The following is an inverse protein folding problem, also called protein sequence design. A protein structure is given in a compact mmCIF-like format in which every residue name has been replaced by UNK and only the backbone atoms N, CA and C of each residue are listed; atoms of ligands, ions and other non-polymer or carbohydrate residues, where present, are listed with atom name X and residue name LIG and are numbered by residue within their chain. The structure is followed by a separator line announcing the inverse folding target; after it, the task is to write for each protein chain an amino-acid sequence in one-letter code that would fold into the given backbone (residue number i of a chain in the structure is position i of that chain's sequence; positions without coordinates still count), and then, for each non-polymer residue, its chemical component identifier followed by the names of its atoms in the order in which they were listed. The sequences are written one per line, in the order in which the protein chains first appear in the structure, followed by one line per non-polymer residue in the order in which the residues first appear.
data_IF_734109158193
#
_entry.id   IF_734109158193
#
_cell.length_a   1.000
_cell.length_b   1.000
_cell.length_c   1.000
_cell.angle_alpha   90.00
_cell.angle_beta   90.00
_cell.angle_gamma   90.00
#
_symmetry.space_group_name_H-M   'P 1'
#
loop_
_entity.id
_entity.type
_entity.pdbx_description
1 polymer ?
#
# COMPACT_ATOMS: atom_id res chain seq x y z
N UNK A 1 -18.70 -0.16 2.92
CA UNK A 1 -17.79 -0.85 4.20
C UNK A 1 -16.60 0.07 3.49
N UNK A 2 -15.85 0.55 4.82
CA UNK A 2 -14.79 2.01 4.42
C UNK A 2 -13.44 0.54 4.46
N UNK A 3 -12.48 0.48 3.65
CA UNK A 3 -11.65 -0.62 3.35
C UNK A 3 -10.37 0.50 4.78
N UNK A 4 -9.43 -0.42 5.35
CA UNK A 4 -8.07 -0.21 5.82
C UNK A 4 -6.84 0.12 5.03
N UNK A 5 -5.89 -0.07 5.70
CA UNK A 5 -4.91 0.17 5.04
C UNK A 5 -4.54 -1.17 4.57
N UNK A 6 -4.37 -2.63 5.07
CA UNK A 6 -3.91 -3.43 4.63
C UNK A 6 -5.11 -3.80 3.72
N UNK A 7 -5.84 -3.46 3.36
CA UNK A 7 -7.09 -4.10 2.43
C UNK A 7 -6.64 -3.22 0.89
N UNK A 8 -6.16 -1.64 1.34
CA UNK A 8 -5.81 -1.21 0.32
C UNK A 8 -4.51 -1.60 -0.51
N UNK A 9 -3.69 -1.51 0.57
CA UNK A 9 -2.19 -2.54 -0.09
C UNK A 9 -2.26 -3.58 -0.99
N UNK A 10 -3.13 -4.39 -0.55
CA UNK A 10 -3.23 -5.65 -1.15
C UNK A 10 -3.73 -5.33 -2.65
N UNK A 11 -4.78 -4.39 -2.32
CA UNK A 11 -5.86 -4.13 -3.98
C UNK A 11 -4.79 -3.13 -4.76
N UNK A 12 -3.97 -2.47 -4.28
CA UNK A 12 -3.07 -1.90 -5.22
C UNK A 12 -1.99 -2.73 -5.85
N UNK A 13 -1.86 -3.37 -4.54
CA UNK A 13 -0.74 -4.22 -5.81
C UNK A 13 -1.23 -5.02 -6.47
N UNK A 14 -2.24 -5.85 -6.38
CA UNK A 14 -3.07 -6.72 -7.37
C UNK A 14 -3.64 -6.00 -8.30
N UNK A 15 -3.83 -4.69 -8.56
CA UNK A 15 -4.33 -3.89 -9.40
C UNK A 15 -3.11 -3.68 -10.53
N UNK A 16 -1.76 -3.57 -10.27
CA UNK A 16 -0.48 -3.48 -11.24
C UNK A 16 0.05 -5.00 -10.99
N UNK A 17 -0.50 -6.05 -10.59
CA UNK A 17 -0.11 -7.36 -11.20
C UNK A 17 0.88 -7.71 -10.48
N UNK A 18 1.46 -7.07 -9.48
CA UNK A 18 2.64 -6.99 -8.43
C UNK A 18 2.49 -8.16 -7.90
N UNK A 19 3.89 -8.79 -7.12
CA UNK A 19 3.51 -9.93 -6.61
C UNK A 19 4.20 -9.52 -5.11
N UNK A 20 3.78 -10.14 -3.73
CA UNK A 20 4.58 -9.60 -2.66
C UNK A 20 6.19 -9.73 -2.92
N UNK A 21 6.90 -10.74 -3.69
CA UNK A 21 8.09 -10.57 -3.81
C UNK A 21 8.99 -9.41 -4.36
N UNK A 22 8.36 -8.57 -5.37
CA UNK A 22 8.58 -7.64 -6.24
C UNK A 22 8.45 -6.14 -5.23
N UNK A 23 7.29 -6.29 -4.51
CA UNK A 23 6.97 -4.95 -3.63
C UNK A 23 7.99 -4.98 -2.76
N UNK A 24 8.66 -6.11 -2.10
CA UNK A 24 9.22 -6.52 -1.04
C UNK A 24 11.06 -5.96 -1.24
N UNK A 25 10.77 -6.53 -2.58
CA UNK A 25 12.22 -5.99 -3.53
C UNK A 25 12.18 -4.82 -3.26
N UNK A 26 11.55 -3.95 -3.98
CA UNK A 26 11.21 -2.56 -3.94
C UNK A 26 11.55 -1.69 -2.89
N UNK A 27 11.41 -2.47 -1.65
CA UNK A 27 11.18 -1.45 -0.47
C UNK A 27 12.30 -2.15 0.45
N UNK A 28 13.02 -2.94 0.30
CA UNK A 28 14.21 -3.71 0.55
C UNK A 28 13.96 -4.17 2.15
N UNK A 29 12.90 -5.31 1.90
CA UNK A 29 12.16 -5.99 2.85
C UNK A 29 12.12 -7.58 2.71
N UNK A 30 11.54 -8.42 3.18
CA UNK A 30 11.12 -9.58 2.94
C UNK A 30 10.07 -9.73 2.45
N UNK A 31 9.25 -10.57 2.12
CA UNK A 31 8.50 -10.78 1.08
C UNK A 31 7.16 -11.39 2.65
N UNK A 32 7.63 -11.56 3.18
CA UNK A 32 6.65 -11.84 5.06
C UNK A 32 6.52 -10.24 5.56
N UNK A 33 7.18 -9.35 5.48
CA UNK A 33 6.91 -7.92 5.61
C UNK A 33 5.74 -7.05 4.90
N UNK A 34 5.72 -7.55 3.44
CA UNK A 34 4.47 -7.27 2.55
C UNK A 34 3.48 -8.01 3.17
N UNK A 35 3.63 -9.20 3.14
CA UNK A 35 2.21 -9.99 3.76
C UNK A 35 1.73 -9.44 5.09
N UNK A 36 2.85 -9.06 5.93
CA UNK A 36 2.21 -8.48 7.60
C UNK A 36 1.36 -7.66 7.28
N UNK A 37 2.09 -6.35 6.19
CA UNK A 37 1.27 -5.31 5.72
C UNK A 37 -0.15 -5.47 5.14
N UNK A 38 -0.40 -6.57 4.68
CA UNK A 38 -1.81 -6.59 3.85
C UNK A 38 -2.68 -7.28 4.39
N UNK A 39 -1.96 -8.03 5.83
CA UNK A 39 -2.95 -8.73 6.96
C UNK A 39 -3.12 -7.62 7.73
N UNK A 40 -2.26 -6.92 8.14
CA UNK A 40 -2.20 -6.22 9.41
C UNK A 40 -1.47 -6.53 10.36
N UNK A 41 -0.82 -7.69 10.37
CA UNK A 41 -0.28 -7.94 11.30
C UNK A 41 1.18 -6.87 11.80
N UNK A 42 1.18 -5.89 10.53
CA UNK A 42 2.21 -5.34 10.88
C UNK A 42 1.62 -3.72 10.34
N UNK A 43 2.73 -2.76 10.51
CA UNK A 43 2.11 -1.65 10.08
C UNK A 43 3.60 -0.81 9.62
N UNK A 44 3.31 -0.51 7.88
CA UNK A 44 4.16 -0.01 7.57
C UNK A 44 5.06 1.83 8.40
N UNK A 45 6.17 2.20 8.91
CA UNK A 45 6.64 3.59 9.02
C UNK A 45 6.47 3.96 7.93
N UNK A 46 6.28 5.45 8.48
CA UNK A 46 6.07 6.51 7.45
C UNK A 46 6.99 6.68 6.09
N UNK A 47 7.97 6.08 6.08
CA UNK A 47 9.13 5.87 4.91
C UNK A 47 8.93 4.95 3.88
N UNK A 48 8.30 3.73 4.57
CA UNK A 48 7.57 2.82 3.92
C UNK A 48 6.25 2.99 3.56
N UNK A 49 5.67 3.61 3.99
CA UNK A 49 4.77 4.59 3.56
C UNK A 49 4.61 5.46 2.20
N UNK A 50 5.78 5.85 2.47
CA UNK A 50 6.19 6.76 1.18
C UNK A 50 6.12 6.20 -0.06
N UNK A 51 7.84 4.98 0.57
CA UNK A 51 7.85 4.40 -0.50
C UNK A 51 6.53 3.67 -1.43
N UNK A 52 5.68 2.86 -0.23
CA UNK A 52 4.32 2.42 -1.14
C UNK A 52 3.26 2.99 -1.76
N UNK A 53 3.49 4.41 -1.24
CA UNK A 53 2.64 5.30 -2.24
C UNK A 53 3.18 5.78 -3.65
N UNK A 54 4.48 5.71 -3.48
CA UNK A 54 5.12 5.73 -5.36
C UNK A 54 4.98 4.82 -5.53
N UNK A 55 5.40 3.75 -5.38
CA UNK A 55 4.97 2.48 -6.42
C UNK A 55 3.64 2.37 -6.28
N UNK A 56 2.53 2.36 -6.06
CA UNK A 56 1.44 2.45 -6.33
C UNK A 56 0.65 3.54 -6.91
N UNK A 57 1.57 4.62 -7.19
CA UNK A 57 0.99 5.82 -7.54
C UNK A 57 -0.17 6.51 -7.46
N UNK A 58 -0.20 6.38 -5.71
CA UNK A 58 -1.52 7.18 -4.89
C UNK A 58 -0.85 7.88 -3.86
N UNK A 59 -1.56 8.51 -3.61
CA UNK A 59 -1.49 9.47 -2.39
C UNK A 59 -1.26 8.51 -0.61
N UNK A 60 -0.84 9.25 0.05
CA UNK A 60 -0.37 8.46 1.55
C UNK A 60 -2.00 8.54 2.29
N UNK A 61 -2.70 10.09 2.12
CA UNK A 61 -3.87 10.23 2.76
C UNK A 61 -4.90 8.70 1.92
N UNK A 62 -4.91 8.67 0.51
CA UNK A 62 -5.85 7.37 0.24
C UNK A 62 -5.56 6.27 0.82
N UNK A 63 -4.21 6.29 0.81
CA UNK A 63 -3.61 4.50 1.73
C UNK A 63 -4.47 4.46 3.07
N UNK A 64 -4.02 5.75 3.49
CA UNK A 64 -4.55 5.96 5.25
C UNK A 64 -6.45 5.93 5.54
N UNK A 65 -6.58 6.43 4.23
CA UNK A 65 -8.54 6.26 4.34
C UNK A 65 -8.65 7.79 4.52
N UNK A 66 -7.72 8.66 4.64
CA UNK A 66 -8.03 10.01 5.23
C UNK A 66 -9.00 10.89 4.12
N UNK A 67 -8.75 10.72 3.07
CA UNK A 67 -9.72 11.05 1.86
C UNK A 67 -10.12 9.62 1.23
N UNK A 68 -11.19 10.26 0.66
CA UNK A 68 -12.39 8.98 -0.05
C UNK A 68 -12.03 9.47 -1.03
N UNK A 69 -11.07 9.87 -1.94
CA UNK A 69 -11.27 10.41 -3.17
C UNK A 69 -10.29 9.46 -3.78
N UNK A 70 -10.31 9.22 -5.26
CA UNK A 70 -9.43 8.43 -5.38
C UNK A 70 -8.07 9.56 -6.62
N UNK A 71 -7.05 9.12 -6.34
CA UNK A 71 -6.07 10.29 -6.82
C UNK A 71 -6.36 10.82 -8.18
N UNK A 72 -7.39 9.91 -8.83
CA UNK A 72 -7.66 10.32 -10.46
C UNK A 72 -8.59 11.66 -10.87
N UNK A 73 -9.52 11.35 -8.99
CA UNK A 73 -10.60 12.42 -9.24
C UNK A 73 -9.68 13.08 -8.19
N UNK A 74 -8.83 13.42 -7.27
CA UNK A 74 -8.66 14.85 -7.29
C UNK A 74 -7.98 16.01 -8.34
N UNK A 75 -8.83 16.80 -8.43
CA UNK A 75 -8.38 18.12 -9.23
C UNK A 75 -8.33 19.29 -8.39
#
# INVERSE_FOLDING_TARGET
MIKGLPEKLKEQREKYHYSQKYVADQLHVSPSIISGYETGERTPSTEKLLALSYLYHCSTDYLLGRKHDDPETMI
#
